data_IF_934107059370
#
_entry.id   IF_934107059370
#
_cell.length_a   1.000
_cell.length_b   1.000
_cell.length_c   1.000
_cell.angle_alpha   90.00
_cell.angle_beta   90.00
_cell.angle_gamma   90.00
#
_symmetry.space_group_name_H-M   'P 1'
#
loop_
_entity.id
_entity.type
_entity.pdbx_description
1 polymer ?
#
# COMPACT_ATOMS: atom_id res chain seq x y z
N UNK A 1 10.51 -0.84 -43.36
CA UNK A 1 11.04 -1.40 -41.60
C UNK A 1 9.91 -0.98 -40.85
N UNK A 2 9.10 -1.54 -40.51
CA UNK A 2 7.95 -1.41 -39.33
C UNK A 2 8.52 -0.81 -38.26
N UNK A 3 8.30 0.06 -37.46
CA UNK A 3 9.29 -0.11 -35.99
C UNK A 3 8.02 -0.42 -35.04
N UNK A 4 7.69 -1.44 -34.62
CA UNK A 4 6.88 -2.17 -33.80
C UNK A 4 6.88 -1.08 -32.58
N UNK A 5 6.30 0.02 -31.94
CA UNK A 5 5.98 0.46 -31.09
C UNK A 5 5.81 -0.27 -30.11
N UNK A 6 6.21 -1.32 -29.30
CA UNK A 6 6.35 -2.24 -28.10
C UNK A 6 5.34 -1.10 -26.84
N UNK A 7 3.89 -1.39 -27.22
CA UNK A 7 2.80 -0.54 -26.52
C UNK A 7 3.42 -0.90 -24.54
N UNK A 8 4.07 -0.38 -24.01
CA UNK A 8 4.80 0.14 -22.76
C UNK A 8 3.47 -0.61 -21.76
N UNK A 9 3.12 -1.37 -21.62
CA UNK A 9 2.04 -1.97 -20.66
C UNK A 9 1.75 -1.14 -19.20
N UNK A 10 0.62 -0.53 -19.15
CA UNK A 10 0.55 0.15 -17.82
C UNK A 10 1.64 -0.29 -16.24
N UNK A 11 1.99 0.40 -15.77
CA UNK A 11 2.65 0.20 -14.73
C UNK A 11 1.47 -0.66 -13.28
N UNK A 12 1.83 -1.56 -12.87
CA UNK A 12 1.09 -2.37 -11.84
C UNK A 12 1.13 -2.31 -10.07
N UNK A 13 0.45 -1.27 -9.91
CA UNK A 13 0.07 -1.10 -8.38
C UNK A 13 -0.92 -1.31 -7.76
N UNK A 14 -0.45 -2.56 -6.58
CA UNK A 14 -1.21 -2.56 -5.49
C UNK A 14 -0.76 -1.74 -4.55
N UNK A 15 -2.50 -1.01 -3.98
CA UNK A 15 -2.77 -0.24 -2.72
C UNK A 15 -3.42 -1.00 -1.88
N UNK A 16 -2.59 -1.16 -0.61
CA UNK A 16 -2.84 -1.41 0.97
C UNK A 16 -3.71 -0.64 1.49
N UNK A 17 -4.66 -0.59 1.82
CA UNK A 17 -5.49 -0.13 3.08
C UNK A 17 -6.14 -0.25 4.04
N UNK A 18 -5.16 0.36 5.49
CA UNK A 18 -5.32 -0.46 6.68
C UNK A 18 -6.50 0.25 7.72
N UNK A 19 -6.58 0.02 9.17
CA UNK A 19 -7.52 0.76 9.75
C UNK A 19 -7.06 1.80 10.23
N UNK A 20 -6.98 2.68 9.53
CA UNK A 20 -6.53 4.36 10.54
C UNK A 20 -7.47 5.28 9.72
N UNK A 21 -7.48 6.50 10.52
CA UNK A 21 -8.31 7.64 10.36
C UNK A 21 -7.82 8.48 9.02
N UNK A 22 -6.91 8.00 8.92
CA UNK A 22 -5.94 8.46 7.78
C UNK A 22 -6.66 7.34 6.45
N UNK A 23 -7.62 6.64 6.23
CA UNK A 23 -7.84 5.63 5.25
C UNK A 23 -8.49 5.89 4.24
N UNK A 24 -9.21 7.29 4.62
CA UNK A 24 -9.81 8.32 3.63
C UNK A 24 -9.08 8.67 2.54
N UNK A 25 -8.07 9.53 2.78
CA UNK A 25 -6.82 9.61 1.87
C UNK A 25 -6.37 8.50 0.58
N UNK A 26 -6.68 7.50 1.23
CA UNK A 26 -5.98 6.05 0.14
C UNK A 26 -7.03 6.51 -0.88
N UNK A 27 -8.01 6.74 -1.12
CA UNK A 27 -8.79 6.91 -2.28
C UNK A 27 -8.41 8.08 -2.75
N UNK A 28 -8.01 9.61 -2.52
CA UNK A 28 -6.86 10.11 -3.20
C UNK A 28 -5.86 9.55 -3.92
N UNK A 29 -5.28 8.89 -3.27
CA UNK A 29 -4.00 7.95 -3.54
C UNK A 29 -4.36 7.28 -5.04
N UNK A 30 -5.25 6.32 -5.06
CA UNK A 30 -6.10 5.45 -5.77
C UNK A 30 -6.13 6.50 -7.10
N UNK A 31 -6.63 7.61 -7.07
CA UNK A 31 -6.99 8.76 -7.86
C UNK A 31 -5.77 9.02 -8.30
N UNK A 32 -4.93 9.43 -7.52
CA UNK A 32 -3.51 9.98 -8.04
C UNK A 32 -2.84 9.40 -9.17
N UNK A 33 -3.11 7.95 -8.77
CA UNK A 33 -1.94 7.08 -9.75
C UNK A 33 -3.18 6.29 -10.60
N UNK A 34 -4.24 6.35 -10.83
CA UNK A 34 -4.91 5.81 -12.47
C UNK A 34 -4.47 7.04 -12.94
N UNK A 35 -4.45 8.51 -12.56
CA UNK A 35 -4.34 10.20 -13.28
C UNK A 35 -3.24 9.78 -14.38
N UNK A 36 -2.05 8.95 -13.38
CA UNK A 36 -1.06 8.78 -14.02
C UNK A 36 -0.37 7.53 -14.93
N UNK A 37 -1.72 6.89 -15.67
CA UNK A 37 -1.39 5.74 -16.38
C UNK A 37 -1.43 4.31 -15.68
N UNK A 38 -1.53 4.59 -14.16
CA UNK A 38 -1.07 3.09 -13.50
C UNK A 38 -2.47 2.05 -13.76
N UNK A 39 -2.14 0.90 -13.74
CA UNK A 39 -3.12 0.19 -13.30
C UNK A 39 -3.13 -0.08 -11.78
N UNK A 40 -4.59 -0.12 -11.58
CA UNK A 40 -4.56 -0.09 -9.97
C UNK A 40 -5.33 -1.08 -9.22
N UNK A 41 -4.95 -1.90 -8.26
CA UNK A 41 -5.68 -2.84 -7.74
C UNK A 41 -6.03 -2.57 -5.93
N UNK A 42 -6.79 -2.57 -5.29
CA UNK A 42 -6.75 -2.24 -4.10
C UNK A 42 -7.31 -3.60 -3.07
N UNK A 43 -6.38 -4.03 -1.72
CA UNK A 43 -6.41 -4.63 -0.85
C UNK A 43 -6.55 -3.97 0.22
N UNK A 44 -8.30 -4.24 1.62
CA UNK A 44 -8.29 -3.59 2.44
C UNK A 44 -8.48 -4.99 3.73
N UNK A 45 -7.92 -4.29 4.53
CA UNK A 45 -7.96 -5.06 5.67
C UNK A 45 -9.65 -4.55 6.23
N UNK A 46 -9.66 -5.83 7.24
CA UNK A 46 -11.04 -6.20 7.82
C UNK A 46 -11.53 -4.53 8.91
N UNK A 47 -10.21 -3.96 9.58
CA UNK A 47 -10.40 -2.36 9.82
C UNK A 47 -10.33 -1.54 9.01
N UNK A 48 -9.84 -1.50 8.09
CA UNK A 48 -9.93 -0.58 6.88
C UNK A 48 -11.11 0.05 6.79
N UNK A 49 -11.96 -1.35 6.36
CA UNK A 49 -13.33 -0.95 6.25
C UNK A 49 -14.36 -0.22 7.31
N UNK A 50 -14.04 -0.20 8.30
CA UNK A 50 -14.32 0.78 9.50
C UNK A 50 -14.38 1.96 9.22
N UNK A 51 -13.37 2.28 8.38
CA UNK A 51 -13.21 3.72 8.11
C UNK A 51 -13.85 4.31 6.86
N UNK A 52 -13.25 3.47 5.83
CA UNK A 52 -13.84 3.92 4.36
C UNK A 52 -14.66 2.86 4.00
N UNK A 53 -15.49 2.63 2.81
CA UNK A 53 -16.18 1.40 2.30
C UNK A 53 -15.44 1.35 1.07
N UNK A 54 -15.36 0.23 0.47
CA UNK A 54 -14.72 -0.29 -0.55
C UNK A 54 -15.19 0.53 -1.77
N UNK A 55 -16.70 1.14 -2.10
CA UNK A 55 -17.09 1.62 -3.61
C UNK A 55 -16.85 2.73 -4.12
N UNK A 56 -15.73 3.60 -3.06
CA UNK A 56 -14.84 4.46 -4.22
C UNK A 56 -13.70 4.06 -4.83
N UNK A 57 -13.44 3.20 -4.01
CA UNK A 57 -11.86 2.01 -4.75
C UNK A 57 -12.14 1.59 -6.24
N UNK A 58 -13.66 0.67 -6.16
CA UNK A 58 -13.90 -0.04 -7.09
C UNK A 58 -14.24 1.33 -8.25
N UNK A 59 -14.59 2.54 -8.21
CA UNK A 59 -14.93 2.89 -8.84
C UNK A 59 -13.87 3.51 -9.30
N UNK A 60 -12.61 4.34 -8.99
CA UNK A 60 -11.85 4.82 -9.27
C UNK A 60 -10.82 3.85 -10.19
N UNK A 61 -10.64 2.46 -9.51
CA UNK A 61 -9.40 1.69 -9.85
C UNK A 61 -9.73 0.86 -11.24
N UNK A 62 -11.43 0.74 -10.95
CA UNK A 62 -11.89 -0.15 -12.04
C UNK A 62 -12.21 -1.54 -12.08
N UNK A 63 -11.79 -1.78 -10.60
CA UNK A 63 -10.91 -3.41 -10.24
C UNK A 63 -11.89 -3.57 -8.92
N UNK A 64 -12.40 -5.11 -8.74
CA UNK A 64 -12.73 -5.32 -7.46
C UNK A 64 -11.79 -5.19 -6.93
N UNK A 65 -12.23 -5.17 -5.28
CA UNK A 65 -11.36 -4.66 -4.23
C UNK A 65 -11.39 -6.03 -2.84
N UNK A 66 -10.13 -6.71 -2.90
CA UNK A 66 -9.65 -7.52 -1.96
C UNK A 66 -10.00 -7.67 -0.55
N UNK A 67 -10.54 -8.19 0.22
CA UNK A 67 -11.32 -7.84 1.45
C UNK A 67 -11.05 -9.40 2.28
N UNK A 68 -10.72 -10.01 1.92
CA UNK A 68 -10.62 -11.65 2.66
C UNK A 68 -9.91 -12.42 1.60
N UNK A 69 -8.92 -12.99 2.00
CA UNK A 69 -7.76 -14.67 2.19
C UNK A 69 -9.11 -15.28 0.74
N UNK A 70 -10.46 -15.79 1.61
CA UNK A 70 -11.45 -16.95 1.09
C UNK A 70 -11.84 -16.12 0.23
N UNK A 71 -12.09 -15.11 -0.29
CA UNK A 71 -12.89 -14.06 -1.39
C UNK A 71 -12.40 -15.02 -2.86
N UNK A 72 -12.52 -16.31 -3.14
CA UNK A 72 -12.25 -16.77 -3.90
C UNK A 72 -13.37 -16.52 -5.16
N UNK A 73 -12.63 -15.47 -6.82
CA UNK A 73 -13.42 -15.77 -7.89
C UNK A 73 -12.86 -17.33 -8.32
N UNK A 74 -13.69 -18.16 -9.14
CA UNK A 74 -14.03 -18.80 -9.55
C UNK A 74 -12.93 -19.84 -10.18
N UNK A 75 -11.56 -18.81 -10.63
CA UNK A 75 -10.25 -19.44 -10.90
C UNK A 75 -9.44 -20.24 -10.07
N UNK A 76 -10.08 -20.65 -8.64
CA UNK A 76 -9.18 -21.29 -7.74
C UNK A 76 -7.60 -21.24 -7.49
N UNK A 77 -7.25 -19.27 -8.21
CA UNK A 77 -5.75 -19.20 -7.64
C UNK A 77 -6.54 -18.15 -6.82
N UNK A 78 -5.60 -18.24 -5.53
CA UNK A 78 -5.49 -17.32 -4.49
C UNK A 78 -5.10 -15.84 -4.91
N UNK A 79 -5.68 -14.97 -4.44
CA UNK A 79 -6.06 -13.41 -4.98
C UNK A 79 -4.94 -12.74 -4.53
N UNK A 80 -4.06 -13.01 -3.13
CA UNK A 80 -2.93 -12.58 -2.54
C UNK A 80 -1.90 -12.99 -3.70
N UNK A 81 -2.00 -14.17 -3.79
CA UNK A 81 -0.72 -14.50 -4.97
C UNK A 81 -0.91 -13.71 -6.23
N UNK A 82 -1.98 -14.25 -7.32
CA UNK A 82 -2.26 -13.56 -8.26
C UNK A 82 -1.99 -11.97 -8.55
N UNK A 83 -1.88 -10.96 -7.22
CA UNK A 83 -1.66 -9.74 -7.32
C UNK A 83 -0.32 -9.69 -6.27
N UNK A 84 -0.04 -10.58 -5.82
CA UNK A 84 1.97 -10.84 -6.02
C UNK A 84 2.46 -10.83 -6.29
N UNK A 85 2.18 -11.60 -7.67
CA UNK A 85 2.60 -12.40 -9.10
C UNK A 85 2.56 -10.39 -9.69
N UNK A 86 0.76 -9.93 -9.67
CA UNK A 86 0.85 -9.12 -11.02
C UNK A 86 1.88 -7.50 -11.06
N UNK A 87 1.98 -7.41 -9.09
CA UNK A 87 2.52 -6.05 -9.12
C UNK A 87 3.78 -5.79 -9.24
N UNK A 88 4.00 -4.34 -9.56
CA UNK A 88 5.25 -4.12 -10.02
C UNK A 88 5.82 -3.32 -8.83
N UNK A 89 4.38 -2.29 -8.00
CA UNK A 89 4.60 -1.64 -6.99
C UNK A 89 3.91 -1.69 -6.29
N UNK A 90 4.34 -2.30 -4.54
CA UNK A 90 2.67 -2.40 -3.49
C UNK A 90 3.33 -1.13 -2.44
N UNK A 91 2.11 -0.30 -2.41
CA UNK A 91 2.00 0.56 -1.16
C UNK A 91 1.11 0.49 -0.12
N UNK A 92 1.43 0.33 0.89
CA UNK A 92 0.73 0.15 2.15
C UNK A 92 0.41 1.57 2.74
N UNK A 93 -1.12 2.38 2.35
CA UNK A 93 -0.61 3.86 2.43
C UNK A 93 -2.83 4.07 3.11
N UNK A 94 -3.05 4.33 4.11
CA UNK A 94 -2.20 4.27 5.80
C UNK A 94 -1.75 2.98 5.75
N UNK A 95 -0.92 2.95 6.84
CA UNK A 95 0.03 2.51 7.49
C UNK A 95 -0.02 2.14 8.77
N UNK A 96 -0.77 0.72 9.83
CA UNK A 96 -0.73 1.24 11.03
C UNK A 96 0.08 0.26 11.50
N UNK A 97 0.60 0.44 12.91
CA UNK A 97 1.92 -0.19 13.72
C UNK A 97 1.44 -1.92 13.87
N UNK A 98 0.23 -2.15 13.81
CA UNK A 98 -0.10 -3.62 13.44
C UNK A 98 -0.01 -4.23 12.19
N UNK A 99 0.00 -3.77 11.38
CA UNK A 99 0.42 -3.64 9.76
C UNK A 99 1.77 -3.71 9.77
N UNK A 100 2.49 -3.15 10.39
CA UNK A 100 4.21 -2.78 10.22
C UNK A 100 4.82 -4.05 10.85
N UNK A 101 4.22 -4.33 11.98
CA UNK A 101 4.95 -5.21 13.19
C UNK A 101 4.34 -6.69 12.18
N UNK A 102 3.02 -6.84 11.66
CA UNK A 102 3.29 -8.12 10.82
C UNK A 102 4.19 -8.21 9.46
N UNK A 103 4.29 -7.66 8.87
CA UNK A 103 5.34 -7.98 7.80
C UNK A 103 6.60 -7.62 8.26
N UNK A 104 6.71 -7.04 9.24
CA UNK A 104 8.36 -7.25 10.20
C UNK A 104 8.77 -8.83 10.81
N UNK A 105 7.53 -9.11 11.20
CA UNK A 105 7.24 -10.36 11.49
C UNK A 105 7.14 -11.72 10.96
N UNK A 106 6.86 -11.18 9.47
CA UNK A 106 6.43 -12.24 8.75
C UNK A 106 5.03 -13.02 9.20
N UNK A 107 3.83 -12.21 10.08
CA UNK A 107 2.94 -12.69 10.21
C UNK A 107 1.36 -12.45 9.05
N UNK A 108 1.38 -13.35 7.97
CA UNK A 108 0.26 -13.33 7.28
C UNK A 108 -0.95 -14.32 7.20
N UNK A 109 -1.76 -12.97 8.12
CA UNK A 109 -3.01 -13.35 8.39
C UNK A 109 -4.48 -12.95 7.82
N UNK A 110 -3.93 -11.92 7.16
CA UNK A 110 -5.06 -11.40 6.02
C UNK A 110 -4.12 -11.11 4.63
N UNK A 111 -5.41 -10.74 4.12
CA UNK A 111 -4.83 -10.98 2.19
C UNK A 111 -3.44 -9.87 2.13
N UNK A 112 -3.48 -8.48 2.97
CA UNK A 112 -2.98 -7.82 2.80
C UNK A 112 -1.39 -8.49 3.12
N UNK A 113 -1.34 -9.02 4.61
CA UNK A 113 -0.26 -9.62 4.68
C UNK A 113 0.14 -10.73 4.04
N UNK A 114 -0.65 -11.79 3.95
CA UNK A 114 -0.40 -12.44 2.70
C UNK A 114 0.39 -11.76 1.32
N UNK A 115 -0.20 -11.16 0.45
CA UNK A 115 -0.34 -10.72 -0.75
C UNK A 115 1.59 -9.73 -0.16
N UNK A 116 1.76 -9.45 1.05
CA UNK A 116 3.24 -8.52 1.28
C UNK A 116 4.36 -9.34 1.67
N UNK A 117 3.66 -10.74 2.06
CA UNK A 117 4.85 -11.91 2.65
C UNK A 117 5.08 -12.92 1.08
N UNK A 118 4.15 -12.78 0.09
CA UNK A 118 4.30 -13.23 -1.22
C UNK A 118 5.15 -12.90 -2.16
N UNK A 119 5.18 -11.59 -2.48
CA UNK A 119 5.63 -10.54 -3.42
C UNK A 119 6.93 -11.34 -3.74
N UNK A 120 7.28 -10.73 -5.40
CA UNK A 120 8.45 -11.25 -5.60
C UNK A 120 9.71 -10.25 -5.04
N UNK A 121 10.57 -10.71 -5.44
CA UNK A 121 11.94 -9.84 -5.05
C UNK A 121 12.22 -8.73 -5.35
N UNK A 122 11.81 -8.90 -6.87
CA UNK A 122 11.91 -7.22 -7.79
C UNK A 122 10.61 -6.25 -7.64
N UNK A 123 9.73 -7.02 -6.55
CA UNK A 123 8.28 -5.93 -6.76
C UNK A 123 8.63 -5.06 -5.28
N UNK A 124 8.68 -3.40 -5.55
CA UNK A 124 8.95 -2.80 -4.49
C UNK A 124 7.79 -2.49 -3.50
N UNK A 125 8.32 -2.59 -2.36
CA UNK A 125 7.03 -2.06 -1.15
C UNK A 125 7.32 -0.64 -0.52
N UNK A 126 6.33 0.50 -0.48
CA UNK A 126 6.54 1.11 -0.21
C UNK A 126 5.28 1.02 1.50
N UNK A 127 5.79 1.78 2.38
CA UNK A 127 4.93 2.14 3.65
C UNK A 127 4.78 3.45 4.17
N UNK A 128 3.31 3.74 4.44
CA UNK A 128 3.43 5.67 4.69
C UNK A 128 2.64 5.72 6.09
N UNK A 129 3.40 5.47 6.85
CA UNK A 129 2.93 5.00 8.08
C UNK A 129 1.59 6.44 8.90
N UNK A 130 0.84 5.53 9.81
CA UNK A 130 -0.22 6.64 10.19
C UNK A 130 -0.71 6.27 11.83
N UNK A 131 -0.33 6.92 12.42
CA UNK A 131 -0.60 5.78 14.01
C UNK A 131 -0.23 7.53 14.92
N UNK A 132 -0.93 7.64 16.19
CA UNK A 132 -0.15 8.12 16.95
C UNK A 132 0.88 8.23 17.47
N UNK A 133 1.68 9.30 18.02
CA UNK A 133 3.04 9.38 17.85
C UNK A 133 3.77 8.89 18.68
N UNK A 134 2.92 8.53 19.85
CA UNK A 134 3.64 8.05 21.25
C UNK A 134 4.17 6.46 20.22
N UNK A 135 3.01 5.96 19.39
CA UNK A 135 2.67 4.65 19.12
C UNK A 135 3.85 4.30 17.84
N UNK A 136 4.30 5.81 17.34
CA UNK A 136 5.05 5.73 16.54
C UNK A 136 6.36 5.54 17.01
N UNK A 137 6.84 6.11 18.30
CA UNK A 137 8.04 6.53 18.62
C UNK A 137 7.95 5.26 20.11
N UNK A 138 7.35 4.18 20.00
CA UNK A 138 7.50 3.12 20.73
C UNK A 138 8.30 1.97 20.56
N UNK A 139 9.25 1.72 21.16
CA UNK A 139 10.89 0.45 20.65
C UNK A 139 10.35 -0.27 20.00
N UNK A 140 8.86 -0.94 20.04
CA UNK A 140 8.46 -2.03 19.11
C UNK A 140 8.30 -1.26 18.25
N UNK A 141 7.84 -0.48 17.65
CA UNK A 141 7.80 0.22 16.34
C UNK A 141 9.00 0.17 15.31
N UNK A 142 9.60 1.19 16.34
CA UNK A 142 11.28 1.49 15.76
C UNK A 142 11.80 0.47 15.20
N UNK A 143 11.82 -1.09 16.19
CA UNK A 143 12.54 -2.04 16.01
C UNK A 143 12.12 -2.50 14.31
N UNK A 144 10.37 -2.50 14.00
CA UNK A 144 9.50 -3.37 13.71
C UNK A 144 10.06 -2.55 11.98
N UNK A 145 10.55 -0.98 12.13
CA UNK A 145 10.69 0.09 10.83
C UNK A 145 12.01 -0.42 10.75
N UNK A 146 12.93 -0.87 11.67
CA UNK A 146 14.59 -0.77 11.53
C UNK A 146 14.50 -2.35 10.76
N UNK A 147 14.30 -2.99 10.79
CA UNK A 147 13.78 -4.28 10.38
C UNK A 147 13.07 -4.60 9.37
N UNK A 148 12.25 -3.58 8.96
CA UNK A 148 11.69 -3.57 7.65
C UNK A 148 12.68 -2.99 6.17
N UNK A 149 13.24 -1.83 6.84
CA UNK A 149 14.16 -0.79 6.17
C UNK A 149 15.17 -1.93 6.15
N UNK A 150 16.03 -2.60 6.81
CA UNK A 150 16.98 -3.36 6.55
C UNK A 150 16.65 -4.48 5.24
N UNK A 151 15.60 -4.72 5.31
CA UNK A 151 15.30 -5.84 4.35
C UNK A 151 14.48 -5.08 2.82
N UNK A 152 14.98 -3.42 2.63
CA UNK A 152 14.70 -2.77 1.75
C UNK A 152 13.32 -2.50 1.27
N UNK A 153 12.53 -2.45 1.91
CA UNK A 153 11.05 -1.82 2.22
C UNK A 153 11.36 -0.15 2.18
N UNK A 154 11.01 0.45 0.83
CA UNK A 154 10.82 1.72 2.02
C UNK A 154 9.71 2.82 2.45
N UNK A 155 9.85 3.53 2.83
CA UNK A 155 9.57 4.57 4.22
C UNK A 155 8.87 5.78 3.88
N UNK A 156 7.66 6.65 3.71
CA UNK A 156 7.68 7.90 3.47
C UNK A 156 6.76 8.50 4.82
N UNK A 157 7.60 9.60 5.40
CA UNK A 157 6.58 9.41 6.69
C UNK A 157 7.09 8.91 7.97
N UNK A 158 6.39 9.20 9.19
CA UNK A 158 4.94 9.97 8.89
C UNK A 158 5.10 11.34 9.06
N UNK A 159 4.55 12.23 8.72
CA UNK A 159 4.56 13.34 8.60
C UNK A 159 4.52 14.00 10.21
N UNK A 160 4.89 14.97 10.76
CA UNK A 160 4.50 16.02 11.52
C UNK A 160 3.08 16.90 11.53
N UNK A 161 2.56 16.52 12.89
CA UNK A 161 1.53 17.84 12.97
C UNK A 161 0.63 17.50 13.84
N UNK A 162 -1.09 17.86 14.10
CA UNK A 162 -1.64 17.75 14.58
C UNK A 162 -2.78 16.92 14.36
N UNK A 163 -2.67 15.94 15.32
CA UNK A 163 -3.02 14.53 15.22
C UNK A 163 -4.51 14.07 15.53
N UNK A 164 -5.66 13.62 14.94
CA UNK A 164 -6.66 13.41 15.25
C UNK A 164 -7.52 13.37 16.72
N UNK A 165 -6.40 13.11 18.03
CA UNK A 165 -6.68 12.76 19.06
C UNK A 165 -6.11 14.00 19.73
N UNK A 166 -5.79 15.02 18.98
CA UNK A 166 -5.38 16.49 20.09
C UNK A 166 -3.87 17.10 19.99
N UNK A 167 -3.14 15.69 19.73
CA UNK A 167 -1.73 15.81 20.10
C UNK A 167 -0.81 16.53 18.82
N UNK A 168 0.26 17.39 18.76
CA UNK A 168 1.33 17.81 18.04
C UNK A 168 2.47 16.76 17.49
N UNK A 169 2.98 15.99 16.67
CA UNK A 169 4.24 15.27 16.89
C UNK A 169 3.99 14.62 15.37
N UNK A 170 4.98 13.73 15.25
CA UNK A 170 5.06 12.56 14.21
C UNK A 170 3.96 11.80 14.31
N UNK A 171 3.29 11.11 13.15
CA UNK A 171 1.95 9.91 13.04
C UNK A 171 1.78 10.14 12.35
N UNK A 172 1.33 11.40 11.39
CA UNK A 172 0.40 11.97 10.49
C UNK A 172 0.84 10.98 9.08
N UNK A 173 -0.10 10.76 8.43
CA UNK A 173 0.63 9.90 7.28
C UNK A 173 0.93 11.37 6.16
N UNK A 174 1.86 10.95 5.38
CA UNK A 174 2.71 11.75 4.54
C UNK A 174 1.23 12.54 3.40
N UNK A 175 1.60 13.43 2.90
CA UNK A 175 0.70 14.00 1.85
C UNK A 175 0.37 13.24 0.58
N UNK A 176 -1.03 13.03 0.21
CA UNK A 176 -0.89 11.89 -0.78
C UNK A 176 -0.20 12.04 -1.83
N UNK A 177 0.01 13.37 -2.32
CA UNK A 177 0.96 14.11 -3.42
C UNK A 177 2.25 13.78 -3.55
N UNK A 178 2.81 13.52 -2.04
CA UNK A 178 4.23 12.85 -1.74
C UNK A 178 4.17 11.48 -1.79
N UNK A 179 3.33 10.90 -1.07
CA UNK A 179 3.16 9.17 -1.26
C UNK A 179 2.90 8.86 -2.62
N UNK A 180 2.14 9.68 -3.71
CA UNK A 180 2.40 8.93 -5.16
C UNK A 180 3.36 9.51 -6.03
N UNK A 181 3.89 10.21 -5.43
CA UNK A 181 5.43 11.03 -6.03
C UNK A 181 6.32 9.87 -6.08
N UNK A 182 6.64 8.94 -4.93
CA UNK A 182 7.62 8.31 -4.21
C UNK A 182 7.31 6.45 -5.01
N UNK A 183 5.59 6.31 -5.23
CA UNK A 183 4.80 5.51 -6.23
C UNK A 183 5.91 5.44 -7.76
N UNK A 184 5.39 6.38 -8.13
CA UNK A 184 6.28 7.02 -9.63
C UNK A 184 7.81 7.03 -9.78
N UNK A 185 8.28 7.32 -8.66
CA UNK A 185 9.96 7.38 -8.87
C UNK A 185 10.32 5.85 -8.76
N UNK A 186 9.58 5.05 -7.98
CA UNK A 186 9.96 3.74 -7.60
C UNK A 186 9.82 2.55 -9.14
N UNK A 187 8.47 3.23 -9.84
CA UNK A 187 8.49 2.68 -10.93
C UNK A 187 9.01 2.92 -11.87
N UNK A 188 9.86 4.48 -12.08
CA UNK A 188 11.54 5.01 -12.98
C UNK A 188 11.91 4.15 -12.40
N UNK A 189 12.86 4.22 -11.56
CA UNK A 189 13.80 3.32 -11.40
C UNK A 189 13.96 1.79 -12.15
N UNK A 190 12.96 1.27 -12.31
CA UNK A 190 12.46 -0.23 -12.94
C UNK A 190 12.44 0.13 -14.58
N UNK A 191 12.44 1.69 -14.98
CA UNK A 191 12.28 1.52 -16.29
C UNK A 191 10.26 1.27 -16.17
N UNK A 192 9.46 1.50 -15.72
CA UNK A 192 7.95 0.97 -15.85
C UNK A 192 7.50 2.43 -16.08
N UNK A 193 7.95 3.26 -15.73
CA UNK A 193 6.96 4.54 -15.58
C UNK A 193 7.85 5.90 -16.73
#
# INVERSE_FOLDING_TARGET
>A
MSSFLETKRSPQVVVGVTGSIAAHKAVDLVSFLVQRDCAVRVVMTADALRFVTEVPFKTLSRNPVVKCLYDTDEDWVPQHISLADWADVVVIAPATANTIAKIACGIADNALTCLALAMRPETGLLIAPAMNGRMWSHDATVENVRILNCRGVRMIGPAEGLQACGYSGKGRMSPVEEVGAQVIEMLRERNLA
#
